data_IF_528508114697
#
_entry.id   IF_528508114697
#
_cell.length_a   1.000
_cell.length_b   1.000
_cell.length_c   1.000
_cell.angle_alpha   90.00
_cell.angle_beta   90.00
_cell.angle_gamma   90.00
#
_symmetry.space_group_name_H-M   'P 1'
#
loop_
_entity.id
_entity.type
_entity.pdbx_description
1 polymer ?
#
# COMPACT_ATOMS: atom_id res chain seq x y z
N UNK A 1 13.31 14.39 11.64
CA UNK A 1 12.25 14.39 12.86
C UNK A 1 11.74 12.89 12.83
N UNK A 2 12.06 12.27 13.86
CA UNK A 2 10.88 11.36 14.18
C UNK A 2 10.01 11.24 15.09
N UNK A 3 8.85 11.57 15.12
CA UNK A 3 7.41 11.33 15.50
C UNK A 3 7.65 10.46 17.11
N UNK A 4 8.22 9.17 16.77
CA UNK A 4 8.23 8.58 18.14
C UNK A 4 8.99 9.02 19.27
N UNK A 5 9.98 10.15 18.76
CA UNK A 5 10.72 10.52 19.96
C UNK A 5 10.59 12.18 20.20
N UNK A 6 9.84 12.78 19.41
CA UNK A 6 9.44 13.87 19.61
C UNK A 6 8.22 14.33 20.41
N UNK A 7 8.22 15.23 21.35
CA UNK A 7 6.66 15.59 22.07
C UNK A 7 5.85 16.06 20.85
N UNK A 8 4.52 15.45 20.71
CA UNK A 8 3.54 15.24 19.51
C UNK A 8 2.31 16.03 20.31
N UNK A 9 2.20 16.43 21.92
CA UNK A 9 1.04 16.73 22.47
C UNK A 9 0.23 18.03 21.89
N UNK A 10 1.49 19.45 21.57
CA UNK A 10 1.05 20.51 20.53
C UNK A 10 0.18 20.12 19.13
N UNK A 11 0.86 19.18 18.71
CA UNK A 11 0.04 18.45 17.47
C UNK A 11 -1.14 17.79 17.68
N UNK A 12 -1.42 16.97 18.79
CA UNK A 12 -2.72 16.53 18.73
C UNK A 12 -3.69 17.57 19.44
N UNK A 13 -3.36 18.62 19.78
CA UNK A 13 -4.24 19.89 20.53
C UNK A 13 -4.51 20.64 19.09
N UNK A 14 -3.65 20.35 18.38
CA UNK A 14 -3.73 21.49 16.62
C UNK A 14 -4.96 20.43 16.16
N UNK A 15 -4.40 19.04 16.02
CA UNK A 15 -5.47 17.97 15.39
C UNK A 15 -7.19 18.44 16.09
N UNK A 16 -7.10 18.28 17.50
CA UNK A 16 -8.72 18.50 18.31
C UNK A 16 -9.45 19.63 17.93
N UNK A 17 -8.46 20.83 18.16
CA UNK A 17 -8.88 22.40 17.61
C UNK A 17 -9.59 22.15 15.62
N UNK A 18 -9.01 21.64 14.69
CA UNK A 18 -9.10 22.23 13.82
C UNK A 18 -10.22 20.78 13.33
N UNK A 19 -10.07 19.70 13.82
CA UNK A 19 -11.56 19.23 13.61
C UNK A 19 -12.47 18.91 14.36
N UNK A 20 -12.74 19.54 15.88
CA UNK A 20 -13.42 20.05 16.51
C UNK A 20 -14.22 18.34 17.09
N UNK A 21 -12.84 17.67 17.60
CA UNK A 21 -13.43 16.48 18.07
C UNK A 21 -12.22 16.45 19.56
N UNK A 22 -12.37 15.20 20.32
CA UNK A 22 -11.30 15.18 21.19
C UNK A 22 -10.78 14.03 20.92
N UNK A 23 -9.21 13.63 20.90
CA UNK A 23 -9.19 12.60 20.96
C UNK A 23 -8.51 11.87 22.07
N UNK A 24 -8.29 10.41 22.07
CA UNK A 24 -8.12 9.63 23.08
C UNK A 24 -6.68 9.47 22.74
N UNK A 25 -6.04 9.98 24.26
CA UNK A 25 -4.66 10.49 24.45
C UNK A 25 -4.24 9.05 25.05
N UNK A 26 -5.27 7.87 25.59
CA UNK A 26 -4.78 6.63 25.60
C UNK A 26 -4.33 5.51 24.80
N UNK A 27 -4.57 6.35 23.37
CA UNK A 27 -5.05 5.23 22.39
C UNK A 27 -3.69 5.64 20.91
N UNK A 28 -3.21 6.67 21.92
CA UNK A 28 -1.61 7.65 20.53
C UNK A 28 -1.03 6.21 20.41
N UNK A 29 -0.82 6.42 18.90
CA UNK A 29 -0.30 5.55 18.25
C UNK A 29 1.03 6.04 17.02
N UNK A 30 2.66 5.98 17.63
CA UNK A 30 3.29 6.96 16.44
C UNK A 30 4.10 5.82 16.35
N UNK A 31 4.69 6.41 14.51
CA UNK A 31 5.34 6.02 13.88
C UNK A 31 6.16 7.40 13.43
N UNK A 32 7.00 6.86 12.66
CA UNK A 32 8.69 8.11 12.29
C UNK A 32 7.46 9.16 11.88
N UNK A 33 6.88 9.38 10.58
CA UNK A 33 7.03 10.83 9.99
C UNK A 33 4.70 10.67 10.42
N UNK A 34 4.73 9.79 11.43
CA UNK A 34 2.68 9.95 11.42
C UNK A 34 2.57 9.68 12.81
N UNK A 35 1.26 9.80 13.39
CA UNK A 35 0.82 10.25 14.94
C UNK A 35 -0.83 9.95 14.74
N UNK A 36 -1.49 8.57 15.14
CA UNK A 36 -2.55 8.57 15.39
C UNK A 36 -3.40 8.50 16.54
N UNK A 37 -4.65 8.50 16.39
CA UNK A 37 -5.19 8.25 17.84
C UNK A 37 -6.59 7.96 17.68
N UNK A 38 -7.02 7.40 18.03
CA UNK A 38 -9.35 7.77 17.99
C UNK A 38 -9.52 8.50 18.93
N UNK A 39 -10.48 8.81 18.43
CA UNK A 39 -11.55 10.41 18.75
C UNK A 39 -12.69 9.75 19.51
N UNK A 40 -13.27 10.65 20.57
CA UNK A 40 -14.65 10.67 21.03
C UNK A 40 -16.04 10.22 20.10
N UNK A 41 -15.57 10.27 18.71
CA UNK A 41 -16.62 10.03 17.95
C UNK A 41 -16.96 8.61 17.51
N UNK A 42 -15.74 7.92 17.80
CA UNK A 42 -15.29 6.75 17.33
C UNK A 42 -15.01 6.55 15.66
N UNK A 43 -14.01 7.72 15.85
CA UNK A 43 -13.40 7.30 14.31
C UNK A 43 -11.58 7.23 14.98
N UNK A 44 -10.92 7.58 13.88
CA UNK A 44 -9.69 7.39 13.57
C UNK A 44 -8.84 8.46 13.43
N UNK A 45 -8.24 9.69 13.39
CA UNK A 45 -7.19 10.32 13.14
C UNK A 45 -5.95 9.71 13.08
N UNK A 46 -5.43 10.23 11.75
CA UNK A 46 -4.00 10.03 11.16
C UNK A 46 -3.17 11.40 10.96
N UNK A 47 -2.32 12.02 11.32
CA UNK A 47 -1.72 13.06 11.34
C UNK A 47 -0.62 13.10 10.94
N UNK A 48 -0.05 13.31 9.81
CA UNK A 48 1.14 13.09 8.75
C UNK A 48 2.09 15.10 9.47
N UNK A 49 3.45 14.81 8.84
CA UNK A 49 4.37 15.76 8.60
C UNK A 49 5.18 15.72 7.88
N UNK A 50 5.23 16.42 6.42
CA UNK A 50 5.87 16.85 5.45
C UNK A 50 6.41 17.66 5.34
N UNK A 51 8.18 17.90 4.75
CA UNK A 51 8.92 19.51 4.13
C UNK A 51 8.05 20.31 3.44
N UNK A 52 8.00 20.88 3.11
CA UNK A 52 7.30 22.17 2.49
C UNK A 52 7.48 21.67 0.47
N UNK A 53 8.53 20.80 0.32
CA UNK A 53 8.85 20.47 -1.14
C UNK A 53 8.10 19.39 -1.44
N UNK A 54 7.76 18.49 -0.24
CA UNK A 54 7.04 17.00 -0.43
C UNK A 54 5.06 17.49 -0.41
N UNK A 55 4.78 18.98 -0.08
CA UNK A 55 3.41 18.93 0.33
C UNK A 55 2.42 19.11 -1.30
N UNK A 56 3.55 19.07 -2.40
CA UNK A 56 2.67 18.81 -3.61
C UNK A 56 2.43 17.32 -4.02
N UNK A 57 3.36 16.64 -3.16
CA UNK A 57 3.28 15.19 -3.62
C UNK A 57 1.69 14.69 -3.29
N UNK A 58 0.93 13.81 -4.93
CA UNK A 58 -0.45 13.60 -4.58
C UNK A 58 -0.50 12.41 -3.58
N UNK A 59 0.22 11.68 -2.76
CA UNK A 59 0.10 10.59 -1.82
C UNK A 59 -0.57 11.59 -0.52
N UNK A 60 -0.44 13.13 -0.33
CA UNK A 60 -0.71 14.03 0.61
C UNK A 60 -2.42 13.75 0.63
N UNK A 61 -3.03 13.64 -0.43
CA UNK A 61 -4.58 13.48 -0.50
C UNK A 61 -4.98 12.64 -0.98
N UNK A 62 -4.49 11.32 -0.71
CA UNK A 62 -4.65 10.12 -1.02
C UNK A 62 -6.03 9.09 -0.44
N UNK A 63 -6.82 9.63 1.16
CA UNK A 63 -7.63 9.23 1.75
C UNK A 63 -8.57 9.62 0.72
N UNK A 64 -8.96 10.99 1.06
CA UNK A 64 -9.69 11.99 0.25
C UNK A 64 -9.59 12.24 -1.35
N UNK A 65 -8.78 11.65 -1.95
CA UNK A 65 -9.48 11.42 -3.10
C UNK A 65 -9.77 9.56 -3.36
N UNK A 66 -9.41 8.94 -2.59
CA UNK A 66 -9.87 7.72 -2.60
C UNK A 66 -11.74 7.83 -1.93
N UNK A 67 -12.26 8.75 -0.96
CA UNK A 67 -13.31 8.85 -0.74
C UNK A 67 -14.64 8.47 -1.85
N UNK A 68 -14.09 9.12 -2.67
CA UNK A 68 -15.45 8.33 -3.76
C UNK A 68 -15.34 7.36 -4.47
N UNK A 69 -14.17 6.07 -4.13
CA UNK A 69 -13.91 4.95 -4.44
C UNK A 69 -15.93 4.25 -3.92
N UNK A 70 -16.48 4.17 -4.59
CA UNK A 70 -17.67 3.29 -4.31
C UNK A 70 -17.32 1.63 -5.14
N UNK A 71 -17.80 0.88 -3.38
CA UNK A 71 -17.68 -0.72 -3.59
C UNK A 71 -16.50 -1.41 -3.18
N UNK A 72 -15.63 -0.08 -2.66
CA UNK A 72 -14.30 -1.06 -2.08
C UNK A 72 -14.26 -0.81 -0.96
N UNK A 73 -13.83 -2.29 -0.22
CA UNK A 73 -13.88 -2.12 1.37
C UNK A 73 -12.69 -1.43 1.95
N UNK A 74 -13.08 0.04 2.46
CA UNK A 74 -12.16 0.65 2.85
C UNK A 74 -12.72 1.45 4.13
N UNK A 75 -12.06 2.18 4.97
CA UNK A 75 -12.28 2.96 6.18
C UNK A 75 -13.06 4.41 5.20
N UNK A 76 -13.79 4.53 5.68
CA UNK A 76 -14.92 6.12 5.11
C UNK A 76 -14.26 7.42 5.89
N UNK A 77 -13.50 8.29 5.07
CA UNK A 77 -13.01 9.50 5.03
C UNK A 77 -14.10 10.42 5.70
N UNK A 78 -14.17 10.95 6.70
CA UNK A 78 -14.74 12.27 7.41
C UNK A 78 -14.38 13.44 6.99
N UNK A 79 -12.74 13.71 6.74
CA UNK A 79 -12.04 14.90 6.81
C UNK A 79 -11.15 14.79 6.69
N UNK A 80 -10.28 16.24 6.54
CA UNK A 80 -8.85 16.60 6.76
C UNK A 80 -8.52 18.20 7.17
N UNK A 81 -7.33 18.02 7.84
CA UNK A 81 -7.25 19.65 8.04
C UNK A 81 -5.80 19.74 7.79
N UNK A 82 -5.35 20.76 7.50
CA UNK A 82 -3.78 21.46 6.70
C UNK A 82 -3.25 22.13 7.60
N UNK A 83 -2.05 22.30 8.11
CA UNK A 83 -1.68 23.56 8.88
C UNK A 83 0.22 23.54 8.39
N UNK A 84 0.67 24.75 8.99
CA UNK A 84 1.93 24.85 8.67
C UNK A 84 2.57 24.76 9.99
N UNK A 85 3.51 24.08 10.20
CA UNK A 85 4.68 23.90 11.20
C UNK A 85 4.89 25.48 11.10
N UNK A 86 4.66 26.43 12.74
CA UNK A 86 5.13 27.53 12.90
C UNK A 86 7.01 27.85 13.20
N UNK A 87 7.85 26.80 13.29
CA UNK A 87 9.40 26.40 13.45
C UNK A 87 9.93 26.00 12.70
N UNK A 88 9.51 25.51 11.69
CA UNK A 88 9.74 24.61 10.74
C UNK A 88 9.01 24.88 8.96
N UNK A 89 10.30 24.57 7.97
CA UNK A 89 9.74 24.79 6.72
C UNK A 89 8.65 23.08 6.30
N UNK A 90 7.84 22.99 7.35
CA UNK A 90 7.17 22.04 7.31
C UNK A 90 5.46 21.80 7.76
N UNK A 91 4.80 21.02 6.69
CA UNK A 91 3.33 20.81 6.77
C UNK A 91 2.99 20.18 7.30
N UNK A 92 2.14 20.07 8.39
CA UNK A 92 0.56 19.18 8.90
C UNK A 92 -0.19 18.62 8.07
N UNK A 93 -0.50 17.87 8.13
CA UNK A 93 -1.88 17.18 7.65
C UNK A 93 -2.49 15.58 8.46
N UNK A 94 -4.12 16.04 8.77
CA UNK A 94 -4.61 14.89 9.47
C UNK A 94 -6.00 14.88 8.78
N UNK A 95 -6.14 13.18 8.28
CA UNK A 95 -7.40 12.98 8.03
C UNK A 95 -7.68 11.96 9.10
N UNK A 96 -9.36 12.22 8.81
CA UNK A 96 -10.20 11.64 9.89
C UNK A 96 -10.84 10.28 9.01
N UNK A 97 -11.07 8.88 9.38
CA UNK A 97 -11.50 7.82 9.16
C UNK A 97 -12.28 7.19 10.47
N UNK A 98 -13.23 6.37 9.45
CA UNK A 98 -13.97 5.53 10.53
C UNK A 98 -12.49 4.83 11.11
N UNK A 99 -12.75 4.33 12.28
CA UNK A 99 -11.70 2.43 12.83
C UNK A 99 -11.95 1.56 11.84
N UNK A 100 -11.00 0.85 11.58
CA UNK A 100 -10.60 -0.07 11.12
C UNK A 100 -11.60 -0.99 11.90
N UNK A 101 -12.60 -2.22 11.01
CA UNK A 101 -13.15 -3.29 11.62
C UNK A 101 -12.56 -4.42 12.28
N UNK A 102 -11.09 -4.40 12.48
CA UNK A 102 -10.67 -5.44 12.95
C UNK A 102 -8.99 -4.45 13.16
N UNK A 103 -8.05 -5.09 13.87
CA UNK A 103 -6.37 -5.09 13.61
C UNK A 103 -5.84 -5.54 11.92
N UNK A 104 -4.85 -5.18 11.32
CA UNK A 104 -4.24 -5.73 10.28
C UNK A 104 -3.89 -7.21 10.45
N UNK A 105 -4.26 -7.88 9.60
CA UNK A 105 -3.73 -8.80 8.87
C UNK A 105 -2.09 -9.78 9.94
N UNK A 106 -1.27 -8.39 9.68
CA UNK A 106 0.05 -9.09 10.04
C UNK A 106 1.23 -7.66 9.58
N UNK A 107 2.11 -8.10 10.37
CA UNK A 107 3.33 -7.34 9.03
C UNK A 107 3.22 -7.11 7.87
N UNK A 108 3.88 -5.48 6.86
CA UNK A 108 3.71 -5.89 5.56
C UNK A 108 4.29 -7.31 4.90
N UNK A 109 5.13 -7.97 5.64
CA UNK A 109 5.55 -9.57 5.05
C UNK A 109 5.21 -10.58 6.35
N UNK A 110 4.64 -11.43 6.31
CA UNK A 110 4.02 -12.52 7.00
C UNK A 110 4.76 -13.69 6.92
N UNK A 111 5.53 -14.18 8.20
CA UNK A 111 6.09 -15.71 8.23
C UNK A 111 5.27 -16.86 8.66
N UNK A 112 4.17 -16.43 9.05
CA UNK A 112 3.11 -17.43 9.51
C UNK A 112 1.99 -17.38 8.85
N UNK A 113 0.98 -18.56 8.08
CA UNK A 113 0.09 -18.30 7.19
C UNK A 113 -1.21 -17.69 8.26
N UNK A 114 -1.82 -16.69 8.15
CA UNK A 114 -2.89 -15.33 8.68
C UNK A 114 -4.11 -16.77 9.16
N UNK A 115 -4.67 -17.65 7.89
CA UNK A 115 -5.59 -18.67 7.88
C UNK A 115 -6.66 -18.17 7.55
N UNK A 116 -6.98 -16.82 6.61
CA UNK A 116 -7.98 -16.57 6.54
C UNK A 116 -9.25 -17.15 5.70
N UNK A 117 -10.60 -16.64 5.88
CA UNK A 117 -11.55 -17.44 5.63
C UNK A 117 -12.13 -17.48 3.66
N UNK A 118 -12.68 -17.85 3.17
CA UNK A 118 -13.01 -17.81 1.83
C UNK A 118 -13.78 -16.44 1.95
N UNK A 119 -14.78 -15.99 2.60
CA UNK A 119 -15.17 -14.69 2.77
C UNK A 119 -14.35 -13.69 2.53
N UNK A 120 -13.35 -13.66 3.10
CA UNK A 120 -12.17 -13.15 3.64
C UNK A 120 -11.75 -12.69 2.22
N UNK A 121 -11.46 -13.96 0.92
CA UNK A 121 -10.99 -13.82 -0.09
C UNK A 121 -12.26 -13.47 -1.26
N UNK A 122 -13.23 -13.67 -0.77
CA UNK A 122 -14.31 -12.96 -1.83
C UNK A 122 -14.31 -11.43 -2.02
N UNK A 123 -14.32 -10.75 -0.67
CA UNK A 123 -14.29 -9.34 -0.52
C UNK A 123 -13.06 -9.05 -0.69
N UNK A 124 -11.78 -9.42 -0.44
CA UNK A 124 -10.81 -9.07 -1.40
C UNK A 124 -10.62 -9.00 -3.09
N UNK A 125 -11.19 -10.02 -3.38
CA UNK A 125 -11.39 -9.93 -4.89
C UNK A 125 -12.55 -9.43 -5.61
N UNK A 126 -13.50 -8.84 -4.70
CA UNK A 126 -14.46 -7.86 -5.26
C UNK A 126 -13.86 -6.29 -5.43
N UNK A 127 -13.34 -6.33 -3.90
CA UNK A 127 -12.84 -4.96 -3.69
C UNK A 127 -11.62 -4.58 -4.86
N UNK A 128 -10.99 -5.52 -5.14
CA UNK A 128 -9.71 -5.03 -5.94
C UNK A 128 -10.39 -4.95 -7.37
N UNK A 129 -11.48 -5.99 -7.80
CA UNK A 129 -12.15 -5.92 -9.11
C UNK A 129 -13.19 -4.51 -9.17
N UNK A 130 -13.70 -3.90 -7.93
CA UNK A 130 -14.24 -2.84 -8.44
C UNK A 130 -13.02 -1.70 -8.37
N UNK A 131 -12.23 -1.47 -7.46
CA UNK A 131 -11.09 -0.69 -7.97
C UNK A 131 -10.08 -0.46 -8.98
N UNK A 132 -10.72 -1.93 -9.83
CA UNK A 132 -9.74 -1.54 -11.37
C UNK A 132 -10.77 -1.18 -12.72
N UNK A 133 -11.90 -0.82 -11.98
CA UNK A 133 -12.52 0.05 -13.22
C UNK A 133 -13.08 1.64 -12.79
N UNK A 134 -12.37 1.49 -11.64
CA UNK A 134 -12.76 3.20 -11.02
C UNK A 134 -12.30 3.96 -12.25
N UNK A 135 -12.44 5.44 -11.93
CA UNK A 135 -11.43 5.87 -12.41
C UNK A 135 -10.64 7.83 -12.07
N UNK A 136 -9.62 7.62 -12.57
CA UNK A 136 -9.13 8.66 -11.87
C UNK A 136 -7.58 9.01 -12.71
N UNK A 137 -7.24 10.26 -12.33
CA UNK A 137 -6.35 10.91 -13.05
C UNK A 137 -5.07 10.80 -12.43
N UNK A 138 -4.87 10.27 -10.88
CA UNK A 138 -3.82 10.09 -10.05
C UNK A 138 -2.93 9.06 -10.33
N UNK A 139 -2.11 9.02 -10.54
CA UNK A 139 -1.25 7.83 -10.74
C UNK A 139 -0.16 7.39 -9.51
N UNK A 140 0.01 6.18 -9.72
CA UNK A 140 0.10 5.38 -8.05
C UNK A 140 1.27 5.80 -7.70
N UNK A 141 1.59 5.18 -6.57
CA UNK A 141 3.51 6.04 -6.18
C UNK A 141 3.76 5.15 -5.36
N UNK A 142 3.72 3.67 -5.59
CA UNK A 142 4.46 2.74 -5.10
C UNK A 142 5.85 2.97 -4.32
N UNK A 143 6.12 3.13 -3.18
CA UNK A 143 7.29 3.23 -2.41
C UNK A 143 7.36 5.26 -2.29
N UNK A 144 6.71 6.00 -2.57
CA UNK A 144 6.28 7.30 -3.25
C UNK A 144 7.29 7.68 -4.31
N UNK A 145 7.29 6.83 -5.30
CA UNK A 145 7.61 7.05 -6.56
C UNK A 145 7.05 7.03 -7.37
N UNK A 146 6.49 7.73 -8.00
CA UNK A 146 5.74 8.22 -9.62
C UNK A 146 5.38 6.47 -10.69
N UNK A 147 4.59 5.17 -10.28
CA UNK A 147 4.95 4.12 -11.19
C UNK A 147 4.69 4.91 -12.64
N UNK A 148 5.83 4.79 -13.51
CA UNK A 148 5.97 5.20 -15.02
C UNK A 148 6.71 3.44 -15.82
N UNK A 149 6.41 3.59 -17.07
CA UNK A 149 6.86 2.35 -17.59
C UNK A 149 8.48 2.69 -17.65
N UNK A 150 9.35 3.93 -17.78
CA UNK A 150 10.84 3.87 -17.37
C UNK A 150 11.51 3.11 -16.23
N UNK A 151 10.57 3.57 -15.21
CA UNK A 151 10.35 2.88 -13.43
C UNK A 151 10.32 1.67 -13.61
N UNK A 152 9.23 0.97 -14.13
CA UNK A 152 9.35 -0.76 -14.29
C UNK A 152 10.91 -1.39 -15.12
N UNK A 153 10.57 -0.85 -16.53
CA UNK A 153 11.75 -1.25 -17.25
C UNK A 153 13.76 -0.54 -15.92
N UNK A 154 13.54 0.23 -15.86
CA UNK A 154 14.86 0.66 -14.70
C UNK A 154 14.69 -0.43 -13.78
N UNK A 155 13.86 -0.70 -13.20
CA UNK A 155 13.85 -1.65 -11.67
C UNK A 155 13.72 -3.03 -11.81
N UNK A 156 13.19 -4.04 -13.06
CA UNK A 156 13.40 -5.38 -14.09
C UNK A 156 14.91 -5.27 -14.37
N UNK A 157 15.46 -4.13 -15.11
CA UNK A 157 16.74 -4.29 -15.88
C UNK A 157 17.49 -4.61 -14.71
N UNK A 158 17.88 -3.47 -13.77
CA UNK A 158 18.79 -3.53 -12.75
C UNK A 158 19.08 -4.74 -11.76
N UNK A 159 18.04 -5.72 -11.56
CA UNK A 159 17.90 -6.65 -10.74
C UNK A 159 18.25 -7.63 -11.65
N UNK A 160 17.57 -7.82 -12.79
CA UNK A 160 17.36 -9.23 -13.30
C UNK A 160 18.52 -8.97 -14.77
N UNK A 161 19.61 -9.99 -15.37
CA UNK A 161 20.50 -9.49 -16.56
C UNK A 161 19.58 -10.20 -17.60
N UNK A 162 19.94 -9.30 -19.01
CA UNK A 162 19.14 -10.34 -20.12
C UNK A 162 18.47 -8.74 -20.41
N UNK A 163 17.53 -8.95 -21.94
CA UNK A 163 16.46 -8.06 -22.98
C UNK A 163 15.27 -9.01 -22.46
N UNK A 164 14.21 -8.44 -21.26
CA UNK A 164 13.37 -8.71 -21.50
C UNK A 164 11.94 -7.48 -22.06
N UNK A 165 10.65 -8.03 -22.85
CA UNK A 165 10.14 -7.29 -22.52
C UNK A 165 9.18 -6.71 -21.78
N UNK A 166 9.16 -5.71 -21.27
CA UNK A 166 8.45 -5.36 -19.86
C UNK A 166 7.86 -4.22 -20.19
N UNK A 167 7.08 -3.95 -21.81
CA UNK A 167 6.36 -3.36 -21.37
C UNK A 167 4.77 -3.06 -21.25
N UNK A 168 4.56 -2.64 -20.67
CA UNK A 168 3.42 -2.75 -19.94
C UNK A 168 2.06 -2.47 -20.94
N UNK A 169 0.90 -3.13 -21.66
CA UNK A 169 -0.35 -2.85 -22.16
C UNK A 169 -1.86 -2.13 -21.82
N UNK A 170 -1.79 -2.43 -19.90
CA UNK A 170 -3.31 -2.11 -19.48
C UNK A 170 -2.66 -1.64 -18.05
N UNK A 171 -3.37 -0.88 -18.09
CA UNK A 171 -3.23 0.25 -16.83
C UNK A 171 -4.71 0.59 -16.20
N UNK A 172 -4.64 0.39 -15.12
CA UNK A 172 -6.08 0.47 -14.27
C UNK A 172 -5.43 0.81 -13.07
N UNK A 173 -6.55 1.69 -12.25
CA UNK A 173 -6.56 2.17 -10.49
C UNK A 173 -6.09 0.98 -9.91
N UNK A 174 -5.13 0.96 -9.06
CA UNK A 174 -4.66 0.13 -8.02
C UNK A 174 -4.42 0.64 -6.61
N UNK A 175 -4.44 -0.08 -5.48
CA UNK A 175 -3.91 0.11 -4.65
C UNK A 175 -2.63 1.33 -4.41
N UNK A 176 -1.83 0.26 -4.70
CA UNK A 176 -0.65 0.61 -4.88
C UNK A 176 0.80 0.17 -3.76
N UNK A 177 0.20 -0.40 -2.35
CA UNK A 177 0.79 -0.40 -1.81
C UNK A 177 -0.02 -1.38 -0.39
N UNK A 178 -0.25 -2.51 -1.69
CA UNK A 178 -1.23 -3.77 -1.21
C UNK A 178 -0.30 -5.00 -0.78
N UNK A 179 -0.65 -4.94 0.88
CA UNK A 179 0.19 -5.86 1.38
C UNK A 179 -0.48 -6.44 2.73
N UNK A 180 0.48 -7.25 4.07
CA UNK A 180 -0.66 -7.72 4.69
C UNK A 180 -0.83 -7.02 6.06
N UNK A 181 0.40 -5.80 5.98
CA UNK A 181 -0.26 -4.94 7.15
C UNK A 181 -1.32 -3.83 6.40
N UNK A 182 -1.61 -3.67 5.18
CA UNK A 182 -2.67 -2.37 4.43
C UNK A 182 -4.18 -3.27 4.65
N UNK A 183 -4.28 -4.32 5.21
CA UNK A 183 -5.29 -5.11 4.98
C UNK A 183 -6.23 -5.55 6.72
N UNK A 184 -7.38 -5.43 7.31
CA UNK A 184 -7.76 -6.28 8.48
C UNK A 184 -8.23 -7.61 7.98
N UNK A 185 -8.30 -8.51 8.89
CA UNK A 185 -8.68 -9.89 9.40
C UNK A 185 -8.41 -10.53 10.37
N UNK A 186 -9.08 -11.43 10.81
CA UNK A 186 -9.54 -12.46 9.64
C UNK A 186 -10.54 -12.66 8.89
N UNK A 187 -11.57 -11.97 10.40
CA UNK A 187 -13.52 -11.65 10.00
C UNK A 187 -13.19 -10.60 8.79
N UNK A 188 -13.33 -9.45 9.26
CA UNK A 188 -13.97 -8.85 8.51
C UNK A 188 -12.78 -7.72 7.40
N UNK A 189 -12.77 -8.33 5.91
CA UNK A 189 -11.73 -7.38 5.25
C UNK A 189 -12.28 -5.81 5.14
N UNK A 190 -10.94 -5.23 5.06
CA UNK A 190 -10.82 -3.49 4.55
C UNK A 190 -9.52 -3.19 4.17
N UNK A 191 -9.28 -2.77 2.91
CA UNK A 191 -8.33 -2.03 3.07
C UNK A 191 -7.73 -0.80 3.05
N UNK A 192 -6.73 -0.51 3.70
CA UNK A 192 -6.46 0.78 4.16
C UNK A 192 -4.88 1.85 3.80
N UNK A 193 -4.40 2.40 4.61
CA UNK A 193 -3.47 3.53 3.86
C UNK A 193 -3.36 3.86 2.29
N UNK A 194 -4.30 4.49 2.08
CA UNK A 194 -4.69 4.63 0.47
C UNK A 194 -3.48 6.09 -0.02
N UNK A 195 -2.49 6.82 0.33
CA UNK A 195 -1.78 7.70 -0.20
C UNK A 195 -1.02 7.20 -1.40
N UNK A 196 -0.75 6.04 -1.82
CA UNK A 196 0.05 5.93 -3.44
C UNK A 196 -0.92 5.03 -3.89
N UNK A 197 -2.45 5.17 -3.90
CA UNK A 197 -3.12 4.67 -5.04
C UNK A 197 -3.43 5.42 -6.53
N UNK A 198 -3.68 4.86 -7.10
CA UNK A 198 -3.85 5.50 -8.75
C UNK A 198 -3.83 4.76 -9.75
N UNK A 199 -3.18 5.29 -10.82
CA UNK A 199 -3.53 4.39 -12.30
C UNK A 199 -1.71 3.80 -11.70
N UNK A 200 -2.13 2.25 -12.38
CA UNK A 200 -1.03 1.77 -12.26
C UNK A 200 -0.53 0.55 -13.72
N UNK A 201 0.19 -0.47 -13.62
CA UNK A 201 0.08 -1.08 -15.05
C UNK A 201 -0.76 -2.66 -14.08
N UNK A 202 -2.18 -3.05 -14.71
CA UNK A 202 -2.68 -4.36 -14.56
C UNK A 202 -1.58 -5.33 -13.49
N UNK A 203 -2.01 -5.83 -12.62
CA UNK A 203 -1.53 -6.88 -11.85
C UNK A 203 -0.89 -6.53 -10.58
N UNK A 204 -0.13 -5.01 -10.15
CA UNK A 204 0.12 -4.35 -9.41
C UNK A 204 -0.21 -4.90 -7.91
N UNK A 205 -1.40 -4.79 -7.84
CA UNK A 205 -1.99 -5.04 -6.09
C UNK A 205 -1.48 -6.79 -6.15
N UNK A 206 -1.82 -7.34 -7.18
CA UNK A 206 -1.79 -9.02 -7.01
C UNK A 206 -0.30 -9.39 -6.60
N UNK A 207 0.57 -8.40 -7.69
CA UNK A 207 1.73 -9.34 -7.58
C UNK A 207 2.63 -8.81 -5.93
N UNK A 208 1.95 -7.85 -5.83
CA UNK A 208 2.84 -7.06 -4.38
C UNK A 208 2.35 -7.70 -2.92
N UNK A 209 0.53 -7.98 -3.10
CA UNK A 209 0.30 -9.17 -2.36
C UNK A 209 0.84 -10.47 -2.15
N UNK A 210 1.34 -10.98 -3.46
CA UNK A 210 2.12 -12.32 -3.91
C UNK A 210 3.55 -12.62 -3.29
N UNK A 211 3.92 -11.53 -3.97
CA UNK A 211 5.44 -11.06 -3.18
C UNK A 211 5.56 -10.99 -1.79
N UNK A 212 4.57 -10.06 -0.91
CA UNK A 212 4.56 -10.33 0.67
C UNK A 212 4.36 -11.87 1.19
N UNK A 213 3.56 -12.56 0.39
CA UNK A 213 3.43 -13.75 0.95
C UNK A 213 4.70 -14.74 0.80
N UNK A 214 5.68 -14.56 0.01
CA UNK A 214 6.59 -15.53 -0.55
C UNK A 214 7.35 -16.60 0.58
N UNK A 215 6.98 -16.01 2.00
CA UNK A 215 7.96 -16.26 3.04
C UNK A 215 7.11 -17.89 3.70
N UNK A 216 5.58 -17.87 3.66
CA UNK A 216 5.03 -18.82 3.08
C UNK A 216 4.10 -19.72 2.36
N UNK A 217 5.01 -20.55 1.70
CA UNK A 217 4.71 -20.63 0.55
C UNK A 217 2.79 -21.30 0.33
N UNK A 218 1.97 -21.90 1.48
CA UNK A 218 0.74 -22.37 1.52
C UNK A 218 -0.31 -20.88 0.75
N UNK A 219 0.57 -19.55 1.18
CA UNK A 219 -0.40 -18.61 1.40
C UNK A 219 0.10 -17.73 -0.27
N UNK A 220 1.43 -18.41 -0.22
CA UNK A 220 1.51 -17.59 -1.85
C UNK A 220 0.90 -18.57 -2.64
N UNK A 221 0.68 -19.58 -2.65
CA UNK A 221 -0.31 -20.34 -3.99
C UNK A 221 -1.61 -20.28 -3.34
N UNK A 222 -2.01 -19.87 -1.95
CA UNK A 222 -3.60 -18.84 -2.18
C UNK A 222 -3.36 -17.81 -2.91
N UNK A 223 -2.64 -16.89 -2.49
CA UNK A 223 -2.97 -15.63 -3.49
C UNK A 223 -2.67 -16.16 -5.14
N UNK A 224 -1.50 -17.10 -5.22
CA UNK A 224 -2.30 -17.03 -7.05
C UNK A 224 -3.07 -17.80 -7.17
N UNK A 225 -3.50 -18.54 -6.28
CA UNK A 225 -5.08 -19.37 -6.89
C UNK A 225 -5.88 -17.74 -6.91
N UNK A 226 -6.20 -17.35 -6.21
CA UNK A 226 -7.40 -16.53 -6.01
C UNK A 226 -7.32 -15.10 -6.88
N UNK A 227 -5.93 -14.88 -7.47
CA UNK A 227 -5.27 -13.64 -7.95
C UNK A 227 -4.84 -14.02 -9.41
N UNK A 228 -5.22 -15.49 -9.95
CA UNK A 228 -4.30 -16.10 -10.88
C UNK A 228 -4.96 -15.05 -12.53
N UNK A 229 -5.78 -14.36 -12.64
CA UNK A 229 -6.45 -14.10 -14.08
C UNK A 229 -5.25 -13.00 -13.86
N UNK A 230 -4.67 -12.20 -13.00
CA UNK A 230 -4.13 -10.68 -13.02
C UNK A 230 -2.60 -11.35 -13.07
N UNK A 231 -2.31 -12.26 -12.31
CA UNK A 231 -0.75 -13.27 -12.13
C UNK A 231 -0.48 -13.73 -13.09
N UNK A 232 -1.19 -14.51 -14.27
CA UNK A 232 -0.92 -14.82 -15.43
C UNK A 232 -1.64 -13.88 -16.92
N UNK A 233 -1.44 -13.14 -16.36
CA UNK A 233 -1.59 -11.75 -17.69
C UNK A 233 -0.31 -11.54 -17.60
N UNK A 234 0.31 -10.97 -19.10
CA UNK A 234 1.51 -10.53 -19.53
C UNK A 234 1.92 -9.41 -18.42
N UNK A 235 0.83 -8.61 -18.05
CA UNK A 235 1.20 -7.20 -17.44
C UNK A 235 1.54 -7.62 -16.46
N UNK A 236 0.62 -8.34 -15.63
CA UNK A 236 0.67 -9.64 -14.38
C UNK A 236 2.35 -9.76 -13.95
N UNK A 237 2.39 -10.41 -15.19
CA UNK A 237 3.96 -10.86 -14.93
C UNK A 237 5.49 -10.49 -14.89
N UNK A 238 4.97 -8.95 -15.75
CA UNK A 238 5.73 -7.65 -15.59
C UNK A 238 5.53 -7.34 -13.91
N UNK A 239 4.90 -7.06 -13.97
CA UNK A 239 4.33 -6.27 -12.33
C UNK A 239 5.31 -7.62 -11.39
N UNK A 240 5.32 -8.86 -11.21
CA UNK A 240 5.51 -10.01 -10.06
C UNK A 240 7.24 -9.61 -10.21
N UNK A 241 7.66 -9.53 -11.42
CA UNK A 241 9.08 -9.12 -12.03
C UNK A 241 9.49 -8.05 -11.25
N UNK A 242 8.75 -6.69 -11.92
CA UNK A 242 8.99 -5.27 -11.28
C UNK A 242 8.95 -6.02 -9.22
N UNK A 243 8.49 -6.46 -8.77
CA UNK A 243 7.79 -6.31 -6.82
C UNK A 243 9.20 -7.30 -7.00
N UNK A 244 8.88 -8.31 -7.46
CA UNK A 244 10.34 -9.33 -7.17
C UNK A 244 11.93 -8.72 -7.48
N UNK A 245 12.05 -7.55 -8.09
CA UNK A 245 13.11 -7.08 -8.41
C UNK A 245 13.67 -6.01 -7.53
N UNK A 246 12.33 -5.82 -6.67
CA UNK A 246 13.26 -4.81 -5.27
C UNK A 246 12.97 -5.90 -3.99
N UNK A 247 13.01 -6.79 -3.94
CA UNK A 247 12.87 -8.09 -2.89
C UNK A 247 14.84 -8.67 -3.39
N UNK A 248 14.68 -9.01 -4.30
CA UNK A 248 16.05 -9.60 -5.07
C UNK A 248 17.57 -8.74 -5.60
N UNK A 249 17.10 -7.37 -5.85
CA UNK A 249 17.76 -6.97 -6.59
C UNK A 249 18.91 -5.98 -5.82
N UNK A 250 19.40 -5.12 -5.73
CA UNK A 250 20.81 -4.61 -5.60
C UNK A 250 20.54 -3.84 -3.99
N UNK A 251 19.35 -3.59 -3.97
CA UNK A 251 18.65 -2.96 -2.65
C UNK A 251 17.96 -3.80 -1.63
N UNK A 252 18.34 -5.21 -1.72
CA UNK A 252 17.29 -6.54 -1.08
C UNK A 252 17.96 -6.06 0.37
N UNK A 253 17.02 -6.17 1.13
CA UNK A 253 17.38 -6.41 2.71
C UNK A 253 18.12 -7.92 2.89
N UNK A 254 19.49 -8.02 3.73
CA UNK A 254 19.95 -9.04 4.04
C UNK A 254 19.24 -9.91 4.36
N UNK A 255 18.01 -10.18 5.46
CA UNK A 255 18.17 -11.06 5.84
C UNK A 255 16.26 -10.85 5.58
N UNK A 256 15.86 -10.60 4.45
CA UNK A 256 14.35 -10.77 3.59
C UNK A 256 14.31 -12.31 3.86
N UNK A 257 13.40 -12.92 4.58
CA UNK A 257 12.81 -14.19 4.39
C UNK A 257 12.19 -14.69 3.28
N UNK A 258 12.20 -13.37 1.84
CA UNK A 258 11.37 -13.77 0.84
C UNK A 258 12.31 -13.88 -0.28
N UNK A 259 13.72 -13.43 -0.01
CA UNK A 259 14.97 -13.29 -1.20
C UNK A 259 15.22 -14.58 -1.85
N UNK A 260 15.31 -15.96 -1.20
CA UNK A 260 15.17 -16.77 -2.04
C UNK A 260 14.13 -17.49 -2.88
N UNK A 261 12.77 -17.95 -2.18
CA UNK A 261 11.45 -17.49 -3.45
C UNK A 261 11.56 -17.06 -4.04
N UNK A 262 12.30 -14.93 -4.37
CA UNK A 262 11.70 -14.32 -4.82
C UNK A 262 12.68 -14.48 -6.05
N UNK A 263 13.78 -14.60 -6.33
CA UNK A 263 14.83 -15.43 -7.10
C UNK A 263 14.49 -16.40 -7.81
N UNK A 264 14.09 -17.81 -7.42
CA UNK A 264 13.37 -18.73 -8.15
C UNK A 264 12.22 -18.53 -9.25
N UNK A 265 11.49 -17.49 -8.40
CA UNK A 265 10.09 -17.40 -8.93
C UNK A 265 10.21 -16.42 -9.93
N UNK A 266 11.43 -15.34 -9.90
CA UNK A 266 12.16 -14.39 -10.94
C UNK A 266 12.56 -15.23 -12.29
N UNK A 267 13.36 -16.18 -12.03
CA UNK A 267 14.06 -17.18 -12.86
C UNK A 267 12.91 -17.49 -13.71
N UNK A 268 11.65 -18.57 -13.24
CA UNK A 268 10.66 -18.55 -13.81
C UNK A 268 10.21 -17.96 -14.72
N UNK A 269 9.45 -17.02 -14.36
CA UNK A 269 8.33 -15.82 -14.84
C UNK A 269 9.80 -15.39 -15.94
N UNK A 270 11.10 -15.28 -16.11
CA UNK A 270 11.73 -15.26 -16.80
C UNK A 270 12.05 -16.13 -18.12
N UNK A 271 11.73 -17.38 -17.82
CA UNK A 271 11.54 -18.29 -18.90
C UNK A 271 10.59 -18.55 -19.60
N UNK A 272 9.55 -17.87 -18.87
CA UNK A 272 8.06 -17.79 -19.29
C UNK A 272 7.68 -16.96 -20.35
N UNK A 273 8.44 -15.53 -20.38
CA UNK A 273 8.66 -14.48 -21.33
C UNK A 273 9.82 -14.57 -22.57
N UNK A 274 10.71 -15.64 -22.42
CA UNK A 274 12.12 -16.07 -23.21
C UNK A 274 10.68 -17.27 -24.64
N UNK A 275 9.70 -17.75 -23.95
CA UNK A 275 9.15 -19.01 -24.92
C UNK A 275 8.25 -18.32 -25.50
N UNK A 276 7.17 -17.40 -25.23
CA UNK A 276 6.47 -16.33 -26.47
C UNK A 276 7.03 -16.16 -27.57
#
# INVERSE_FOLDING_TARGET
MDLRQEPVDHVLDQVEQRLGTRLDRTSVVRKRRTVGAGTDRGSWTRVERRPWARAREQGWGGFEAAAVLAGVAMPRWSGAATWQDPDDRAIWHVDETSLLPELPVGAAVVTVDPELPDDWWRSLNASLAVLAVQRTARVAAPDTERITQQLVDNTIKAAFRGAHDTRVEQWCPAHADLNWANVTGPGEFCMFDWEDWGMAPRGLDSASLYAASLAVPALADRVRRERRADLESRDGVVMQLFVLAKIAGPHAGPNDPRTGPAHREAARLIHALQGD
#
